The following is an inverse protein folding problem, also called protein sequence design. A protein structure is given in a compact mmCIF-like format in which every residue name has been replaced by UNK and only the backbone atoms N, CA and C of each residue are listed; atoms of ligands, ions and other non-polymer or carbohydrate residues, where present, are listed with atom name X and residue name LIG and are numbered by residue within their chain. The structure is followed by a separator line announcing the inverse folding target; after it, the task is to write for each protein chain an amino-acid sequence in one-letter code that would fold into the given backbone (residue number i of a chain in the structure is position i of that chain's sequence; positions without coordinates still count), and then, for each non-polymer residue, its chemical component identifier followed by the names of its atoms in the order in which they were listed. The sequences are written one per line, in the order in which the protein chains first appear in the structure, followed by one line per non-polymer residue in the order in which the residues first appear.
data_IF_707519868138
#
_entry.id   IF_707519868138
#
_cell.length_a   1.000
_cell.length_b   1.000
_cell.length_c   1.000
_cell.angle_alpha   90.00
_cell.angle_beta   90.00
_cell.angle_gamma   90.00
#
_symmetry.space_group_name_H-M   'P 1'
#
loop_
_entity.id
_entity.type
_entity.pdbx_description
1 polymer ?
#
# COMPACT_ATOMS: atom_id res chain seq x y z
N UNK A 1 2.11 -14.86 -8.37
CA UNK A 1 0.94 -15.55 -9.24
C UNK A 1 -0.23 -15.40 -9.49
N UNK A 2 -0.95 -15.02 -10.86
CA UNK A 2 -2.68 -15.29 -10.61
C UNK A 2 -2.91 -17.06 -11.40
N UNK A 3 -3.80 -17.63 -10.63
CA UNK A 3 -3.98 -18.70 -11.22
C UNK A 3 -5.58 -19.07 -11.57
N UNK A 4 -6.04 -19.55 -12.23
CA UNK A 4 -7.50 -19.38 -12.41
C UNK A 4 -8.02 -21.15 -12.74
N UNK A 5 -8.97 -21.74 -12.20
CA UNK A 5 -9.15 -23.55 -12.36
C UNK A 5 -7.56 -24.02 -12.17
N UNK A 6 -7.53 -24.86 -13.21
CA UNK A 6 -6.27 -25.97 -13.17
C UNK A 6 -4.85 -24.95 -12.95
N UNK A 7 -4.83 -23.38 -13.44
CA UNK A 7 -3.97 -22.87 -13.29
C UNK A 7 -3.60 -22.58 -11.39
N UNK A 8 -4.66 -22.30 -10.92
CA UNK A 8 -5.06 -22.24 -9.69
C UNK A 8 -4.34 -23.39 -8.65
N UNK A 9 -4.69 -24.63 -9.50
CA UNK A 9 -4.12 -25.81 -8.45
C UNK A 9 -2.90 -26.00 -8.74
N UNK A 10 -2.41 -25.62 -10.02
CA UNK A 10 -0.56 -25.32 -9.88
C UNK A 10 -0.07 -24.50 -9.32
N UNK A 11 -0.87 -23.19 -8.65
CA UNK A 11 -0.12 -22.16 -7.84
C UNK A 11 -0.35 -22.98 -6.25
N UNK A 12 -1.48 -23.01 -6.04
CA UNK A 12 -1.59 -24.57 -4.85
C UNK A 12 -0.58 -25.15 -4.71
N UNK A 13 -0.01 -26.12 -5.21
CA UNK A 13 1.33 -26.98 -5.17
C UNK A 13 2.13 -26.23 -5.36
N UNK A 14 2.07 -25.23 -6.04
CA UNK A 14 3.73 -24.21 -5.70
C UNK A 14 4.02 -24.00 -4.32
N UNK A 15 2.68 -22.98 -4.26
CA UNK A 15 2.86 -22.71 -2.44
C UNK A 15 3.19 -23.65 -1.47
N UNK A 16 2.57 -24.88 -1.83
CA UNK A 16 3.13 -26.08 -0.60
C UNK A 16 4.37 -26.61 -0.83
N UNK A 17 4.78 -27.20 -2.04
CA UNK A 17 5.95 -27.53 -2.44
C UNK A 17 7.35 -26.52 -2.19
N UNK A 18 7.11 -25.37 -2.87
CA UNK A 18 8.22 -24.11 -3.07
C UNK A 18 7.57 -23.12 -3.00
N UNK A 19 7.64 -22.57 -1.50
CA UNK A 19 6.82 -21.64 -2.00
C UNK A 19 7.35 -20.36 -1.92
N UNK A 20 8.46 -20.12 -1.79
CA UNK A 20 9.51 -18.92 -2.12
C UNK A 20 9.60 -19.00 -3.50
N UNK A 21 8.84 -19.21 -4.60
CA UNK A 21 8.77 -19.42 -6.44
C UNK A 21 8.45 -17.82 -6.21
N UNK A 22 7.14 -17.79 -5.26
CA UNK A 22 6.20 -16.76 -5.74
C UNK A 22 6.18 -15.90 -4.78
N UNK A 23 5.60 -14.66 -3.98
CA UNK A 23 6.07 -13.86 -2.96
C UNK A 23 4.11 -13.74 -2.97
N UNK A 24 3.62 -13.57 -3.90
CA UNK A 24 2.17 -13.34 -4.17
C UNK A 24 1.20 -14.31 -5.00
N UNK A 25 0.17 -15.08 -4.43
CA UNK A 25 -0.91 -15.84 -4.93
C UNK A 25 -2.39 -15.55 -4.94
N UNK A 26 -2.72 -15.20 -6.16
CA UNK A 26 -4.34 -14.80 -6.12
C UNK A 26 -4.36 -16.17 -7.13
N UNK A 27 -5.56 -17.12 -6.51
CA UNK A 27 -6.09 -18.29 -6.99
C UNK A 27 -7.45 -18.53 -6.83
N UNK A 28 -8.12 -18.30 -8.09
CA UNK A 28 -9.73 -18.52 -8.59
C UNK A 28 -9.91 -19.65 -9.15
N UNK A 29 -10.97 -20.06 -8.04
CA UNK A 29 -11.54 -21.38 -8.64
C UNK A 29 -10.83 -22.50 -8.69
N UNK A 30 -9.97 -22.64 -8.37
CA UNK A 30 -8.73 -23.97 -8.16
C UNK A 30 -9.85 -24.71 -8.23
N UNK A 31 -9.09 -25.85 -9.32
CA UNK A 31 -9.82 -27.39 -9.41
C UNK A 31 -9.30 -28.62 -8.59
N UNK A 32 -8.89 -28.08 -7.65
CA UNK A 32 -8.20 -28.64 -6.58
C UNK A 32 -8.78 -30.24 -6.18
N UNK A 33 -9.86 -30.79 -6.37
CA UNK A 33 -10.20 -31.95 -6.90
C UNK A 33 -9.58 -32.81 -7.34
N UNK A 34 -8.90 -32.52 -7.92
CA UNK A 34 -7.81 -32.90 -8.92
C UNK A 34 -6.75 -33.49 -8.02
N UNK A 35 -6.01 -35.20 -8.18
CA UNK A 35 -5.10 -35.19 -8.01
C UNK A 35 -4.93 -35.61 -5.91
N UNK A 36 -5.98 -36.19 -6.04
CA UNK A 36 -6.60 -37.27 -4.91
C UNK A 36 -6.56 -36.76 -3.44
N UNK A 37 -6.35 -35.16 -2.81
CA UNK A 37 -6.34 -34.63 -2.10
C UNK A 37 -4.57 -34.56 -1.65
N UNK A 38 -3.96 -34.64 -2.79
CA UNK A 38 -2.32 -34.56 -2.47
C UNK A 38 -1.80 -32.89 -1.91
N UNK A 39 -2.79 -31.93 -2.31
CA UNK A 39 -2.63 -30.48 -1.81
C UNK A 39 -2.68 -30.64 -0.18
N UNK A 40 -4.13 -31.44 0.16
CA UNK A 40 -4.19 -31.25 1.55
C UNK A 40 -3.11 -32.48 2.15
N UNK A 41 -2.74 -32.91 1.82
CA UNK A 41 -1.27 -33.95 2.53
C UNK A 41 -0.57 -32.49 2.48
N UNK A 42 -0.16 -32.37 1.61
CA UNK A 42 1.39 -31.11 1.31
C UNK A 42 0.75 -29.86 1.92
N UNK A 43 -0.44 -29.28 2.37
CA UNK A 43 -0.50 -28.24 3.74
C UNK A 43 -0.37 -28.66 5.25
N UNK A 44 -0.57 -29.90 5.38
CA UNK A 44 0.00 -30.51 6.76
C UNK A 44 1.32 -30.44 6.64
N UNK A 45 2.36 -30.75 6.04
CA UNK A 45 3.41 -30.56 5.81
C UNK A 45 4.35 -28.91 5.62
N UNK A 46 3.27 -28.38 4.79
CA UNK A 46 3.63 -26.66 4.51
C UNK A 46 4.13 -26.00 5.93
N UNK A 47 3.28 -26.33 7.04
CA UNK A 47 3.53 -25.73 8.37
C UNK A 47 4.58 -26.20 9.35
N UNK A 48 4.94 -27.04 9.20
CA UNK A 48 6.36 -27.57 9.78
C UNK A 48 7.37 -27.24 8.45
N UNK A 49 7.66 -27.19 7.73
CA UNK A 49 8.58 -27.14 7.19
C UNK A 49 8.94 -25.22 6.79
N UNK A 50 7.74 -24.61 6.75
CA UNK A 50 8.18 -23.10 5.96
C UNK A 50 7.50 -22.16 7.50
N UNK A 51 7.90 -22.53 8.62
CA UNK A 51 7.01 -21.17 10.05
C UNK A 51 7.87 -19.97 9.68
N UNK A 52 9.48 -20.21 8.84
CA UNK A 52 9.23 -18.43 8.62
C UNK A 52 8.83 -17.75 6.90
N UNK A 53 8.35 -18.59 6.32
CA UNK A 53 7.43 -18.02 4.90
C UNK A 53 6.70 -17.14 5.36
N UNK A 54 7.25 -15.92 4.52
CA UNK A 54 6.43 -14.54 4.59
C UNK A 54 5.61 -14.47 2.60
N UNK A 55 4.59 -14.32 2.85
CA UNK A 55 4.03 -14.16 1.41
C UNK A 55 2.39 -13.88 1.65
N UNK A 56 1.78 -13.69 0.47
CA UNK A 56 0.72 -13.37 0.46
C UNK A 56 -0.41 -14.59 -0.65
N UNK A 57 -1.54 -14.67 -0.08
CA UNK A 57 -2.46 -15.22 -0.90
C UNK A 57 -3.65 -14.85 -1.04
N UNK A 58 -4.61 -14.40 -2.15
CA UNK A 58 -5.97 -14.62 -1.38
C UNK A 58 -6.36 -16.24 -2.57
N UNK A 59 -7.62 -16.72 -1.80
CA UNK A 59 -8.03 -17.51 -2.37
C UNK A 59 -9.76 -17.41 -2.76
N UNK A 60 -10.19 -17.59 -4.07
CA UNK A 60 -11.97 -17.56 -4.16
C UNK A 60 -12.09 -18.73 -4.94
N UNK A 61 -13.57 -18.70 -4.36
CA UNK A 61 -14.58 -19.83 -5.32
C UNK A 61 -15.78 -19.08 -6.01
N UNK A 62 -16.00 -19.38 -7.07
CA UNK A 62 -17.32 -18.93 -7.67
C UNK A 62 -18.18 -19.85 -6.45
N UNK A 63 -19.87 -19.60 -6.97
CA UNK A 63 -20.87 -19.80 -6.96
C UNK A 63 -21.21 -21.59 -7.46
N UNK A 64 -20.33 -22.60 -7.82
CA UNK A 64 -19.93 -23.59 -8.49
C UNK A 64 -20.24 -24.29 -7.61
N UNK A 65 -21.16 -25.23 -7.26
CA UNK A 65 -21.51 -26.33 -6.52
C UNK A 65 -20.52 -27.59 -6.28
N UNK A 66 -20.80 -28.35 -6.04
CA UNK A 66 -20.06 -29.88 -5.71
C UNK A 66 -18.38 -29.67 -5.14
N UNK A 67 -17.99 -30.41 -6.21
CA UNK A 67 -16.05 -30.82 -5.44
C UNK A 67 -15.76 -29.18 -5.45
N UNK A 68 -15.95 -28.23 -6.77
CA UNK A 68 -14.62 -27.12 -6.31
C UNK A 68 -15.29 -26.39 -5.06
N UNK A 69 -16.58 -26.21 -4.67
CA UNK A 69 -17.12 -25.03 -3.65
C UNK A 69 -15.92 -25.98 -2.10
N UNK A 70 -16.71 -27.78 -1.98
CA UNK A 70 -16.37 -28.25 -1.24
C UNK A 70 -14.50 -28.69 -0.60
N UNK A 71 -13.83 -28.37 -2.21
CA UNK A 71 -12.56 -28.04 -1.84
C UNK A 71 -11.93 -27.43 -1.50
N UNK A 72 -12.76 -25.96 -2.06
CA UNK A 72 -12.26 -24.82 -1.91
C UNK A 72 -12.09 -24.28 -0.30
N UNK A 73 -13.37 -24.74 0.54
CA UNK A 73 -13.92 -24.63 1.69
C UNK A 73 -12.75 -25.44 2.65
N UNK A 74 -12.59 -26.48 2.03
CA UNK A 74 -11.62 -27.65 2.68
C UNK A 74 -10.12 -27.29 2.76
N UNK A 75 -9.92 -26.41 1.93
CA UNK A 75 -8.21 -25.90 1.30
C UNK A 75 -8.40 -24.86 2.64
N UNK A 76 -9.28 -23.84 2.64
CA UNK A 76 -9.61 -22.44 3.37
C UNK A 76 -9.06 -22.95 5.06
N UNK A 77 -10.29 -24.25 5.37
CA UNK A 77 -10.13 -24.74 6.82
C UNK A 77 -8.97 -24.84 7.16
N UNK A 78 -8.14 -25.74 6.32
CA UNK A 78 -6.68 -26.15 6.96
C UNK A 78 -5.86 -25.03 6.88
N UNK A 79 -6.03 -23.96 6.16
CA UNK A 79 -5.44 -23.17 5.72
C UNK A 79 -5.29 -21.93 7.51
N UNK A 80 -6.69 -21.95 7.73
CA UNK A 80 -6.87 -21.21 9.21
C UNK A 80 -6.41 -22.34 10.57
N UNK A 81 -6.36 -23.42 10.39
CA UNK A 81 -5.65 -24.58 10.94
C UNK A 81 -4.12 -24.53 10.66
N UNK A 82 -3.66 -24.01 9.84
CA UNK A 82 -1.92 -24.82 9.25
C UNK A 82 -0.81 -23.74 9.32
N UNK A 83 -1.92 -22.42 8.74
CA UNK A 83 -1.06 -21.53 7.89
C UNK A 83 -0.05 -20.39 8.83
N UNK A 84 1.32 -20.71 8.65
CA UNK A 84 1.86 -19.90 8.91
C UNK A 84 1.77 -18.48 9.35
N UNK A 85 2.20 -17.86 10.54
CA UNK A 85 1.25 -16.32 10.76
C UNK A 85 2.06 -15.49 9.91
N UNK A 86 3.25 -15.15 9.42
CA UNK A 86 3.42 -14.94 8.43
C UNK A 86 3.11 -15.02 7.00
N UNK A 87 2.15 -15.64 6.85
CA UNK A 87 1.01 -15.59 5.33
C UNK A 87 -0.02 -15.24 5.86
N UNK A 88 0.27 -13.92 5.26
CA UNK A 88 -1.40 -13.10 4.75
C UNK A 88 -1.96 -13.78 4.03
N UNK A 89 -3.45 -13.89 4.47
CA UNK A 89 -3.95 -15.26 3.44
C UNK A 89 -5.89 -14.35 3.79
N UNK A 90 -6.72 -14.46 2.57
CA UNK A 90 -7.69 -14.52 3.07
C UNK A 90 -8.12 -15.28 1.47
N UNK A 91 -9.92 -15.91 2.08
CA UNK A 91 -10.38 -16.86 1.49
C UNK A 91 -12.13 -15.67 0.82
N UNK A 92 -12.66 -16.11 -0.30
CA UNK A 92 -13.43 -15.38 -0.86
C UNK A 92 -14.62 -16.29 -1.53
N UNK A 93 -15.62 -16.43 -0.83
CA UNK A 93 -17.27 -17.04 -1.83
C UNK A 93 -17.37 -16.07 -2.59
N UNK A 94 -17.68 -15.90 -3.64
CA UNK A 94 -18.29 -15.33 -4.84
C UNK A 94 -20.06 -16.45 -5.24
N UNK A 95 -20.52 -16.52 -4.24
CA UNK A 95 -22.09 -17.58 -4.27
C UNK A 95 -22.72 -16.54 -5.40
N UNK A 96 -22.91 -15.69 -5.69
CA UNK A 96 -23.77 -15.06 -7.56
C UNK A 96 -23.17 -15.32 -8.64
N UNK A 97 -21.39 -15.95 -8.69
CA UNK A 97 -21.06 -15.72 -9.47
C UNK A 97 -20.55 -17.17 -10.23
N UNK A 98 -20.45 -17.47 -11.79
CA UNK A 98 -20.46 -18.16 -12.28
C UNK A 98 -18.50 -18.84 -12.55
N UNK A 99 -18.36 -20.03 -12.72
CA UNK A 99 -16.97 -20.42 -12.72
C UNK A 99 -16.12 -19.41 -13.51
N UNK A 100 -16.56 -18.97 -14.62
CA UNK A 100 -16.15 -17.66 -15.50
C UNK A 100 -16.18 -16.33 -15.01
N UNK A 101 -17.53 -15.88 -14.89
CA UNK A 101 -17.59 -14.40 -14.03
C UNK A 101 -17.10 -14.20 -13.12
N UNK A 102 -16.73 -15.30 -12.04
CA UNK A 102 -15.95 -14.91 -10.55
C UNK A 102 -14.18 -14.12 -11.02
N UNK A 103 -13.44 -14.49 -12.01
CA UNK A 103 -12.54 -14.07 -12.37
C UNK A 103 -12.61 -12.78 -12.23
N UNK A 104 -13.48 -11.72 -12.95
CA UNK A 104 -13.08 -10.48 -12.57
C UNK A 104 -13.47 -9.68 -10.96
N UNK A 105 -13.79 -10.09 -10.21
CA UNK A 105 -14.09 -10.02 -9.04
C UNK A 105 -13.04 -10.39 -7.97
N UNK A 106 -12.69 -11.85 -8.55
CA UNK A 106 -11.92 -12.03 -7.92
C UNK A 106 -10.47 -11.16 -7.94
N UNK A 107 -9.57 -10.84 -9.55
CA UNK A 107 -9.11 -10.45 -9.23
C UNK A 107 -9.02 -8.87 -8.73
N UNK A 108 -10.12 -8.11 -8.64
CA UNK A 108 -10.20 -6.87 -8.27
C UNK A 108 -10.25 -7.13 -6.67
N UNK A 109 -10.53 -7.65 -5.96
CA UNK A 109 -10.42 -8.00 -4.61
C UNK A 109 -9.50 -8.66 -4.00
N UNK A 110 -8.94 -9.20 -4.91
CA UNK A 110 -7.38 -9.90 -4.54
C UNK A 110 -6.32 -8.96 -4.76
N UNK A 111 -6.14 -8.34 -5.64
CA UNK A 111 -5.30 -7.31 -6.00
C UNK A 111 -5.26 -5.95 -4.48
N UNK A 112 -6.80 -6.26 -4.11
CA UNK A 112 -7.08 -4.86 -3.14
C UNK A 112 -6.27 -5.69 -1.69
N UNK A 113 -6.49 -6.83 -1.39
CA UNK A 113 -5.97 -7.66 -0.37
C UNK A 113 -4.49 -7.86 -0.71
N UNK A 114 -4.10 -8.13 -2.07
CA UNK A 114 -2.87 -8.81 -1.99
C UNK A 114 -1.55 -7.19 -1.82
N UNK A 115 -2.27 -6.33 -1.98
CA UNK A 115 -1.63 -5.17 -2.19
C UNK A 115 -2.63 -4.48 -0.58
N UNK A 116 -3.13 -4.17 0.01
CA UNK A 116 -3.75 -3.22 0.79
C UNK A 116 -3.09 -2.77 1.75
N UNK A 117 -1.32 -3.13 1.94
CA UNK A 117 -0.42 -2.33 2.92
C UNK A 117 0.44 -1.23 2.18
N UNK A 118 -0.16 -1.67 1.00
CA UNK A 118 0.24 0.53 0.19
C UNK A 118 -0.51 1.37 0.32
N UNK A 119 -1.73 1.26 0.58
CA UNK A 119 -2.63 2.10 0.78
C UNK A 119 -2.37 2.73 1.88
N UNK A 120 -1.33 3.40 2.36
CA UNK A 120 -1.01 3.95 3.50
C UNK A 120 -2.11 5.16 3.68
N UNK A 121 -2.69 5.08 4.90
CA UNK A 121 -3.60 6.44 5.55
C UNK A 121 -2.94 7.03 6.78
N UNK A 122 -3.11 8.58 6.78
CA UNK A 122 -1.94 8.90 7.86
C UNK A 122 -3.77 8.70 9.21
N UNK A 123 -3.50 7.86 9.96
CA UNK A 123 -4.13 7.34 11.41
C UNK A 123 -4.07 8.53 12.18
N UNK A 124 -5.27 8.68 13.57
CA UNK A 124 -5.82 9.81 14.18
C UNK A 124 -4.40 9.45 15.37
N UNK A 125 -4.05 8.16 15.34
CA UNK A 125 -3.25 7.24 16.36
C UNK A 125 -1.67 7.57 15.32
N UNK A 126 -1.47 7.57 14.79
CA UNK A 126 -0.02 8.34 14.15
C UNK A 126 0.08 9.94 13.98
N UNK A 127 -1.14 10.39 13.69
CA UNK A 127 -1.02 12.15 13.73
C UNK A 127 -1.19 12.23 15.49
N UNK A 128 -1.31 12.00 16.42
CA UNK A 128 -1.36 11.94 17.95
C UNK A 128 -0.33 11.60 18.16
N UNK A 129 0.19 10.59 18.11
CA UNK A 129 1.38 9.66 18.91
C UNK A 129 2.47 9.81 17.73
N UNK A 130 2.65 9.49 16.46
CA UNK A 130 3.30 9.26 15.44
C UNK A 130 4.54 10.13 15.46
N UNK A 131 5.29 9.46 14.35
CA UNK A 131 6.30 10.90 13.94
C UNK A 131 6.42 10.23 12.65
N UNK A 132 7.50 11.18 11.59
CA UNK A 132 8.18 10.82 10.47
C UNK A 132 8.82 9.68 10.05
N UNK A 133 9.23 9.45 11.30
CA UNK A 133 10.28 7.80 11.70
C UNK A 133 9.43 6.53 11.67
N UNK A 134 8.19 6.75 11.75
CA UNK A 134 7.18 5.68 12.08
C UNK A 134 6.82 5.54 10.55
N UNK A 135 6.54 6.51 10.01
CA UNK A 135 6.21 6.26 7.97
C UNK A 135 7.47 5.28 7.56
N UNK A 136 8.69 6.42 7.68
CA UNK A 136 10.01 6.14 7.11
C UNK A 136 10.31 4.37 7.54
N UNK A 137 9.91 3.87 8.50
CA UNK A 137 10.41 2.70 9.71
C UNK A 137 8.72 1.28 7.88
N UNK A 138 7.34 2.36 8.10
CA UNK A 138 6.61 1.27 7.11
C UNK A 138 7.52 1.22 5.94
N UNK A 139 7.54 2.87 5.05
CA UNK A 139 8.08 2.20 3.60
C UNK A 139 9.30 1.35 4.02
N UNK A 140 9.93 1.52 4.95
CA UNK A 140 11.27 0.50 4.59
C UNK A 140 10.83 -0.78 4.71
N UNK A 141 10.11 -1.29 5.60
CA UNK A 141 9.28 -2.79 5.89
C UNK A 141 8.81 -3.14 3.72
N UNK A 142 8.09 -2.38 3.55
CA UNK A 142 7.53 -2.82 2.04
C UNK A 142 8.19 -2.84 1.41
N UNK A 143 9.71 -1.87 1.16
CA UNK A 143 10.73 -2.32 0.17
C UNK A 143 11.12 -3.32 0.81
N UNK A 144 11.54 -4.02 1.98
CA UNK A 144 12.03 -5.13 2.41
C UNK A 144 11.26 -6.43 1.63
N UNK A 145 9.63 -6.19 1.93
CA UNK A 145 8.68 -7.08 1.57
C UNK A 145 8.68 -6.93 0.18
N UNK A 146 8.69 -6.25 -0.86
CA UNK A 146 8.56 -6.16 -2.31
C UNK A 146 9.53 -6.06 -2.77
N UNK A 147 10.81 -6.47 -2.26
CA UNK A 147 12.03 -6.47 -2.80
C UNK A 147 12.57 -5.27 -3.83
N UNK A 148 12.12 -4.12 -3.66
CA UNK A 148 11.97 -2.96 -4.47
C UNK A 148 12.33 -1.66 -3.71
N UNK A 149 12.70 0.30 -3.93
CA UNK A 149 12.62 0.52 -2.73
C UNK A 149 11.57 1.31 -3.04
N UNK A 150 10.60 1.36 -2.09
CA UNK A 150 9.62 2.27 -1.90
C UNK A 150 9.69 3.84 -1.32
N UNK A 151 9.39 4.50 -2.74
CA UNK A 151 9.55 6.12 -1.59
C UNK A 151 8.09 6.56 -0.84
N UNK A 152 8.34 7.24 0.10
CA UNK A 152 7.41 7.43 0.76
C UNK A 152 6.46 8.53 -0.44
N UNK A 153 5.13 8.17 -0.68
CA UNK A 153 4.19 9.09 -1.42
C UNK A 153 4.53 10.93 -1.13
N UNK A 154 4.65 11.70 -2.28
CA UNK A 154 4.53 13.24 -1.38
C UNK A 154 3.50 13.48 -0.49
N UNK A 155 2.10 12.99 -0.80
CA UNK A 155 0.86 12.97 -0.22
C UNK A 155 0.83 12.66 0.86
N UNK A 156 1.69 11.57 1.13
CA UNK A 156 2.05 11.16 2.97
C UNK A 156 2.87 12.43 3.50
N UNK A 157 3.44 12.84 3.19
CA UNK A 157 4.23 14.16 3.91
C UNK A 157 3.63 15.06 3.92
N UNK A 158 2.53 15.42 3.00
CA UNK A 158 1.57 16.73 3.76
C UNK A 158 0.35 16.27 4.65
N UNK A 159 -0.13 15.45 4.33
CA UNK A 159 -1.21 14.89 5.01
C UNK A 159 -0.52 14.48 6.44
N UNK A 160 0.73 14.16 6.78
CA UNK A 160 0.96 13.80 8.28
C UNK A 160 1.46 14.98 8.56
N UNK A 161 2.20 15.93 7.81
CA UNK A 161 2.96 17.28 8.59
C UNK A 161 0.96 18.16 8.66
N UNK A 162 -0.26 18.03 7.99
CA UNK A 162 -1.33 18.99 8.57
C UNK A 162 -2.07 17.81 9.45
N UNK A 163 -2.08 16.86 9.86
CA UNK A 163 -2.54 16.07 10.82
C UNK A 163 -1.54 16.38 12.17
N UNK A 164 -0.15 16.26 12.03
CA UNK A 164 0.37 17.32 13.34
C UNK A 164 0.11 18.67 13.83
N UNK A 165 0.59 19.55 12.55
CA UNK A 165 -0.45 21.00 12.92
C UNK A 165 -1.57 20.95 13.69
N UNK A 166 -2.74 20.44 13.11
CA UNK A 166 -3.55 20.20 13.47
C UNK A 166 -3.80 19.65 15.08
N UNK A 167 -2.92 18.71 15.69
CA UNK A 167 -2.28 18.32 17.05
C UNK A 167 -1.25 19.22 17.98
N UNK A 168 -1.23 20.53 16.81
CA UNK A 168 -0.43 21.79 17.72
C UNK A 168 1.39 21.01 17.66
N UNK A 169 1.21 20.81 16.83
CA UNK A 169 2.97 19.32 16.58
C UNK A 169 3.49 20.36 16.02
N UNK A 170 3.68 21.93 15.67
CA UNK A 170 4.40 22.50 14.75
C UNK A 170 5.90 22.14 14.75
N UNK A 171 6.78 21.68 15.36
CA UNK A 171 7.90 21.43 15.09
C UNK A 171 8.43 20.06 14.77
N UNK A 172 7.43 19.40 14.63
CA UNK A 172 7.49 17.93 13.88
C UNK A 172 6.99 18.14 12.36
N UNK A 173 5.60 19.13 12.18
CA UNK A 173 5.23 19.25 11.27
C UNK A 173 6.58 20.28 10.16
N UNK A 174 7.09 21.05 10.86
CA UNK A 174 7.73 21.19 10.07
C UNK A 174 9.15 20.38 9.78
N UNK A 175 9.55 19.55 10.27
CA UNK A 175 10.64 18.69 10.27
C UNK A 175 9.98 17.49 9.54
N UNK A 176 8.68 17.30 9.28
CA UNK A 176 8.06 16.71 8.65
C UNK A 176 8.46 16.78 6.79
N UNK A 177 7.64 18.19 6.68
CA UNK A 177 7.69 18.76 5.44
C UNK A 177 9.34 19.53 4.82
N UNK A 178 10.23 19.13 5.78
CA UNK A 178 11.69 19.18 5.70
C UNK A 178 12.73 18.50 5.02
N UNK A 179 11.95 16.84 5.53
CA UNK A 179 12.30 16.08 4.73
C UNK A 179 11.59 15.72 3.69
N UNK A 180 10.33 16.17 3.32
CA UNK A 180 9.70 15.91 2.17
C UNK A 180 10.28 16.66 0.81
N UNK A 181 10.45 18.07 1.03
CA UNK A 181 11.42 18.47 0.20
C UNK A 181 13.28 18.10 0.21
N UNK A 182 13.83 17.45 1.13
CA UNK A 182 14.74 16.67 0.88
C UNK A 182 14.57 15.18 -0.35
N UNK A 183 13.29 14.56 0.34
CA UNK A 183 13.28 13.64 -0.55
C UNK A 183 12.59 13.93 -2.00
N UNK A 184 12.10 15.18 -2.33
CA UNK A 184 11.67 15.06 -3.91
C UNK A 184 11.78 16.78 -3.72
N UNK A 185 13.26 16.64 -4.26
CA UNK A 185 13.89 18.60 -4.32
C UNK A 185 13.94 18.77 -6.00
N UNK A 186 12.96 18.30 -6.86
CA UNK A 186 12.19 18.95 -7.80
C UNK A 186 10.93 18.95 -7.69
N UNK A 187 10.33 18.62 -6.30
CA UNK A 187 9.05 18.85 -6.55
C UNK A 187 8.42 20.23 -6.04
N UNK A 188 7.34 21.08 -7.10
CA UNK A 188 6.92 22.11 -6.78
C UNK A 188 5.94 22.39 -5.11
N UNK A 189 5.40 20.93 -5.05
CA UNK A 189 4.34 20.70 -3.86
C UNK A 189 5.12 20.48 -3.09
N UNK A 190 6.30 19.97 -2.81
CA UNK A 190 6.96 20.13 -1.60
C UNK A 190 7.70 21.26 -0.90
N UNK A 191 7.76 22.31 -1.88
CA UNK A 191 8.18 23.68 -1.45
C UNK A 191 7.34 24.56 -1.10
N UNK A 192 5.83 24.35 -1.90
CA UNK A 192 4.61 25.00 -1.37
C UNK A 192 4.07 24.21 -0.25
N UNK A 193 4.37 22.92 0.23
CA UNK A 193 3.19 22.53 1.13
C UNK A 193 4.82 23.07 2.88
N UNK A 194 6.08 23.27 3.26
CA UNK A 194 6.68 23.97 3.27
C UNK A 194 6.59 25.15 3.84
N UNK A 195 6.42 25.77 2.83
CA UNK A 195 5.76 27.58 2.53
C UNK A 195 4.60 27.58 2.81
N UNK A 196 4.01 26.75 2.99
CA UNK A 196 2.71 27.02 3.79
C UNK A 196 2.79 26.52 5.43
N UNK A 197 4.06 25.80 5.58
CA UNK A 197 4.06 25.14 6.96
C UNK A 197 5.27 26.46 8.04
N UNK A 198 6.06 26.84 7.04
CA UNK A 198 6.55 28.22 7.43
C UNK A 198 5.77 29.85 8.46
N UNK A 199 4.68 29.72 6.78
CA UNK A 199 3.49 30.91 7.19
C UNK A 199 3.10 30.21 8.20
N UNK A 200 2.42 29.19 8.23
CA UNK A 200 1.61 28.46 9.62
C UNK A 200 2.74 29.26 10.84
N UNK A 201 3.90 29.16 11.07
CA UNK A 201 4.56 29.21 11.83
C UNK A 201 5.33 30.25 12.16
N UNK A 202 4.71 31.45 11.48
CA UNK A 202 5.49 32.37 11.86
C UNK A 202 6.53 33.19 11.11
N UNK A 203 6.80 31.99 10.50
CA UNK A 203 8.75 32.06 9.81
C UNK A 203 8.62 32.77 8.42
N UNK A 204 8.20 34.11 8.32
CA UNK A 204 7.96 34.39 6.96
C UNK A 204 8.92 34.23 5.87
N UNK A 205 10.23 35.07 6.14
CA UNK A 205 11.04 35.12 5.41
C UNK A 205 11.69 33.37 4.51
N UNK A 206 11.46 32.43 5.56
CA UNK A 206 11.67 31.11 5.21
C UNK A 206 10.20 30.52 4.04
N UNK A 207 9.27 31.07 4.32
CA UNK A 207 7.99 31.07 4.02
C UNK A 207 7.89 31.80 2.85
N UNK A 208 8.42 32.64 2.19
CA UNK A 208 8.50 33.22 0.76
C UNK A 208 9.54 32.74 -0.04
N UNK A 209 10.60 32.63 0.96
CA UNK A 209 11.75 31.64 -0.23
C UNK A 209 10.79 30.63 -0.67
N UNK A 210 10.37 29.44 0.12
CA UNK A 210 9.96 28.21 -0.40
C UNK A 210 9.15 28.61 -1.65
N UNK A 211 8.03 29.31 -1.37
CA UNK A 211 6.77 29.57 -2.65
C UNK A 211 7.70 30.10 -3.61
N UNK A 212 8.54 31.02 -3.54
CA UNK A 212 9.33 31.60 -4.91
C UNK A 212 9.69 30.67 -5.56
N UNK A 213 10.48 29.44 -4.78
CA UNK A 213 10.96 28.34 -5.31
C UNK A 213 9.84 27.32 -6.01
N UNK A 214 9.09 27.45 -5.34
CA UNK A 214 8.15 26.45 -6.25
C UNK A 214 7.43 27.01 -7.21
N UNK A 215 7.13 28.46 -7.50
CA UNK A 215 6.83 29.16 -8.63
C UNK A 215 7.96 29.25 -9.41
N UNK A 216 9.44 29.16 -9.24
CA UNK A 216 10.11 28.82 -10.55
C UNK A 216 10.07 27.18 -11.58
N UNK A 217 9.92 26.48 -10.03
CA UNK A 217 9.83 25.04 -10.48
C UNK A 217 8.53 25.06 -11.45
N UNK A 218 7.52 25.42 -11.41
CA UNK A 218 6.17 25.43 -12.02
C UNK A 218 6.63 25.80 -13.42
N UNK A 219 7.13 27.32 -13.56
CA UNK A 219 7.35 27.59 -14.74
C UNK A 219 8.55 27.09 -15.74
N UNK A 220 9.71 26.25 -14.99
CA UNK A 220 10.49 25.38 -15.45
C UNK A 220 9.72 24.51 -16.10
N UNK A 221 8.73 23.85 -15.64
CA UNK A 221 7.83 22.64 -16.22
C UNK A 221 7.37 22.98 -17.59
N UNK A 222 6.85 24.29 -17.52
CA UNK A 222 5.93 24.56 -18.60
C UNK A 222 4.81 24.08 -19.28
N UNK A 223 4.19 23.63 -18.29
CA UNK A 223 2.57 22.86 -18.16
C UNK A 223 1.87 23.51 -16.74
N UNK A 224 2.61 24.25 -16.15
CA UNK A 224 1.42 24.73 -15.39
C UNK A 224 0.61 24.95 -15.51
N UNK A 225 -0.67 24.85 -14.60
CA UNK A 225 -2.00 25.91 -14.75
C UNK A 225 -1.84 27.33 -14.11
N UNK A 226 -2.01 28.07 -15.08
CA UNK A 226 -1.55 29.63 -14.81
C UNK A 226 -2.03 29.55 -12.98
N UNK A 227 -3.40 29.58 -12.37
CA UNK A 227 -4.10 29.74 -11.29
C UNK A 227 -2.99 28.96 -10.26
N UNK A 228 -2.29 27.80 -10.72
CA UNK A 228 -1.38 27.33 -9.59
C UNK A 228 -0.55 28.84 -9.13
N UNK A 229 0.13 29.05 -10.49
CA UNK A 229 0.89 30.13 -10.24
C UNK A 229 0.28 31.82 -9.63
N UNK A 230 -0.78 31.96 -9.73
CA UNK A 230 -0.73 33.28 -9.57
C UNK A 230 -1.84 33.01 -7.23
N UNK A 231 -2.28 31.46 -6.95
CA UNK A 231 -1.77 30.96 -6.22
C UNK A 231 -0.66 31.17 -5.16
N UNK A 232 0.58 31.02 -5.61
CA UNK A 232 1.64 30.85 -5.65
C UNK A 232 2.40 32.54 -4.76
N UNK A 233 1.77 33.67 -5.92
CA UNK A 233 1.99 34.66 -5.54
C UNK A 233 1.17 36.07 -4.90
N UNK A 234 0.38 34.98 -4.38
CA UNK A 234 -0.32 35.43 -3.14
C UNK A 234 -0.13 34.92 -2.11
N UNK A 235 0.33 33.80 -1.89
CA UNK A 235 1.28 33.46 -0.95
C UNK A 235 2.81 33.70 -0.36
N UNK A 236 3.10 34.49 -1.62
CA UNK A 236 4.45 35.48 -1.40
C UNK A 236 4.10 37.02 -0.83
N UNK A 237 2.91 37.46 -0.99
CA UNK A 237 2.61 38.46 -0.96
C UNK A 237 1.99 38.79 1.31
N UNK A 238 1.07 37.89 0.82
CA UNK A 238 1.03 37.08 2.26
C UNK A 238 2.33 37.08 3.55
N UNK A 239 3.23 36.06 2.90
CA UNK A 239 4.18 36.19 3.49
C UNK A 239 5.14 37.63 3.36
N UNK A 240 5.11 38.09 2.74
CA UNK A 240 5.98 39.62 2.41
C UNK A 240 5.53 40.96 3.27
N UNK A 241 4.14 40.84 3.50
CA UNK A 241 3.34 41.65 4.35
C UNK A 241 3.50 41.67 5.54
N UNK A 242 3.90 40.43 6.44
CA UNK A 242 4.63 40.30 7.62
C UNK A 242 5.89 40.00 8.23
N UNK A 243 7.11 40.55 7.25
CA UNK A 243 8.15 40.28 7.01
C UNK A 243 8.23 42.14 7.89
#
# INVERSE_FOLDING_TARGET
MIGYSNAGVYGLHTLVNAPTTFTNYLLISSAAWWGNDEIDQNLIKFKADNKDFSGNLFLSVAGEGGGMYSNALRIASQLEAVAPLSLHWNFKHFESDTHESTVYPSIYQGLQHLYEDLNFNVSDELATYGSIGDVKNYYSTLSKRYKYQMLIPEVVFSDLADAQFQNKKDSQAIETLKLFVETYPHSSFAYTSLGSGYLRTKQFTLAKTNFETAIKMVKQKGEGDPSVIDYLQDMVAAAQSNI
#
